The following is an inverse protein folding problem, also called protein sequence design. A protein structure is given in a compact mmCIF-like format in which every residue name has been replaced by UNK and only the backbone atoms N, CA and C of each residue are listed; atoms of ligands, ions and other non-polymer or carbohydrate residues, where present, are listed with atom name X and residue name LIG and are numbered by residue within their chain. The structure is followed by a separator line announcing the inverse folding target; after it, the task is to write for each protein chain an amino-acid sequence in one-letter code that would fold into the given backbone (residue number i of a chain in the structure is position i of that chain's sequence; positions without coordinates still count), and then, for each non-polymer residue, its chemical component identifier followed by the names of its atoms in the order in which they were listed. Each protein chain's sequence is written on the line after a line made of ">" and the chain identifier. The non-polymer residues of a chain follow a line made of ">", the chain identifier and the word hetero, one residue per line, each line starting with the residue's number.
data_IF_558413847321
#
_entry.id   IF_558413847321
#
_cell.length_a   1.000
_cell.length_b   1.000
_cell.length_c   1.000
_cell.angle_alpha   90.00
_cell.angle_beta   90.00
_cell.angle_gamma   90.00
#
_symmetry.space_group_name_H-M   'P 1'
#
loop_
_entity.id
_entity.type
_entity.pdbx_description
1 polymer ?
#
# COMPACT_ATOMS: atom_id res chain seq x y z
N UNK A 1 -3.64 -58.72 78.94
CA UNK A 1 -3.63 -57.56 79.78
C UNK A 1 -3.51 -56.57 78.67
N UNK A 2 -3.84 -55.21 78.80
CA UNK A 2 -4.70 -54.43 80.17
C UNK A 2 -4.81 -52.77 79.57
N UNK A 3 -6.08 -52.18 79.56
CA UNK A 3 -6.24 -51.33 79.80
C UNK A 3 -6.32 -50.19 79.34
N UNK A 4 -7.16 -48.80 78.80
CA UNK A 4 -7.21 -47.90 78.83
C UNK A 4 -6.31 -46.57 78.37
N UNK A 5 -6.76 -45.44 78.74
CA UNK A 5 -7.87 -44.49 78.41
C UNK A 5 -8.23 -43.07 77.21
N UNK A 6 -9.76 -42.90 77.32
CA UNK A 6 -10.50 -42.16 77.07
C UNK A 6 -9.59 -40.69 76.42
N UNK A 7 -10.37 -40.27 75.28
CA UNK A 7 -10.71 -38.91 75.55
C UNK A 7 -12.00 -38.61 74.70
N UNK A 8 -13.39 -38.48 75.60
CA UNK A 8 -14.70 -37.96 74.55
C UNK A 8 -14.48 -36.38 74.41
N UNK A 9 -15.20 -36.19 72.88
CA UNK A 9 -16.70 -34.97 73.31
C UNK A 9 -17.57 -35.23 73.51
N UNK A 10 -17.67 -34.77 74.51
CA UNK A 10 -19.41 -34.73 74.66
C UNK A 10 -19.97 -33.59 73.79
N UNK A 11 -21.07 -33.21 72.93
CA UNK A 11 -21.47 -32.44 72.22
C UNK A 11 -23.22 -32.76 72.05
N UNK A 12 -23.22 -32.23 73.18
CA UNK A 12 -25.42 -31.52 73.17
C UNK A 12 -25.89 -32.06 72.55
N UNK A 13 -26.97 -32.89 72.90
CA UNK A 13 -28.40 -32.63 73.47
C UNK A 13 -29.16 -31.07 73.19
N UNK A 14 -29.20 -31.10 72.10
CA UNK A 14 -30.61 -30.08 71.69
C UNK A 14 -31.43 -30.47 71.43
N UNK A 15 -33.19 -30.50 72.33
CA UNK A 15 -34.04 -31.83 71.88
C UNK A 15 -35.15 -30.67 70.53
N UNK A 16 -35.02 -31.77 69.61
CA UNK A 16 -36.21 -30.94 68.49
C UNK A 16 -37.41 -32.50 68.30
N UNK A 17 -37.79 -32.64 68.91
CA UNK A 17 -38.98 -33.64 69.15
C UNK A 17 -39.74 -33.53 67.50
N UNK A 18 -39.26 -34.78 66.73
CA UNK A 18 -41.22 -35.32 66.48
C UNK A 18 -41.19 -36.46 66.51
N UNK A 19 -42.53 -37.04 67.40
CA UNK A 19 -43.39 -38.28 67.05
C UNK A 19 -43.07 -39.64 67.69
N UNK A 20 -43.15 -39.79 69.02
CA UNK A 20 -43.79 -40.74 69.55
C UNK A 20 -43.67 -42.25 69.79
N UNK A 21 -43.51 -42.39 71.13
CA UNK A 21 -43.67 -43.86 71.67
C UNK A 21 -42.51 -44.85 72.08
N UNK A 22 -42.26 -45.39 72.99
CA UNK A 22 -41.85 -46.41 73.43
C UNK A 22 -40.51 -47.11 73.24
N UNK A 23 -39.77 -47.24 74.11
CA UNK A 23 -38.54 -48.46 74.22
C UNK A 23 -38.24 -49.22 73.52
N UNK A 24 -37.33 -49.23 72.79
CA UNK A 24 -36.54 -51.02 72.71
C UNK A 24 -35.25 -50.17 71.79
N UNK A 25 -33.71 -50.20 72.06
CA UNK A 25 -32.66 -50.77 70.99
C UNK A 25 -32.50 -52.17 70.63
N UNK A 26 -33.77 -52.34 69.64
CA UNK A 26 -34.14 -53.23 68.65
C UNK A 26 -33.25 -52.96 67.49
N UNK A 27 -32.70 -53.83 67.19
CA UNK A 27 -31.88 -53.95 66.29
C UNK A 27 -32.55 -53.22 64.86
N UNK A 28 -32.30 -52.40 63.76
CA UNK A 28 -32.52 -52.10 62.86
C UNK A 28 -33.30 -52.82 61.84
N UNK A 29 -33.77 -54.09 62.05
CA UNK A 29 -34.38 -55.07 61.05
C UNK A 29 -35.99 -55.56 62.17
N UNK A 30 -35.66 -55.04 63.23
CA UNK A 30 -37.32 -55.93 64.26
C UNK A 30 -38.13 -54.84 64.49
N UNK A 31 -38.05 -53.91 63.69
CA UNK A 31 -39.01 -52.55 64.55
C UNK A 31 -39.72 -52.90 63.24
N UNK A 32 -41.00 -53.09 62.55
CA UNK A 32 -41.63 -53.37 61.52
C UNK A 32 -41.72 -52.19 60.84
N UNK A 33 -41.82 -50.95 61.27
CA UNK A 33 -41.48 -50.22 60.61
C UNK A 33 -40.52 -49.49 59.74
N UNK A 34 -39.46 -49.86 60.68
CA UNK A 34 -38.35 -49.64 59.93
C UNK A 34 -37.60 -50.63 59.22
N UNK A 35 -37.92 -51.82 59.12
CA UNK A 35 -37.66 -52.79 58.03
C UNK A 35 -38.46 -52.35 56.76
N UNK A 36 -39.70 -52.23 56.65
CA UNK A 36 -41.04 -51.55 55.90
C UNK A 36 -40.49 -51.30 55.55
N UNK A 37 -40.50 -49.82 56.01
CA UNK A 37 -39.47 -47.92 55.27
C UNK A 37 -37.91 -48.56 54.76
N UNK A 38 -37.01 -49.27 55.05
CA UNK A 38 -35.85 -49.72 54.66
C UNK A 38 -36.36 -50.85 52.95
N UNK A 39 -36.81 -51.91 53.34
CA UNK A 39 -37.38 -52.45 51.94
C UNK A 39 -38.33 -51.56 50.90
N UNK A 40 -39.31 -50.30 51.25
CA UNK A 40 -39.49 -49.64 50.49
C UNK A 40 -38.56 -48.96 49.76
N UNK A 41 -37.39 -48.43 50.73
CA UNK A 41 -36.48 -47.79 49.79
C UNK A 41 -35.55 -48.32 48.81
N UNK A 42 -35.12 -50.21 49.35
CA UNK A 42 -34.43 -50.68 48.76
C UNK A 42 -35.42 -50.86 47.19
N UNK A 43 -36.54 -51.05 47.11
CA UNK A 43 -37.81 -51.09 46.15
C UNK A 43 -37.73 -50.27 45.24
N UNK A 44 -37.58 -48.60 45.59
CA UNK A 44 -37.71 -47.50 44.77
C UNK A 44 -35.97 -47.32 44.39
N UNK A 45 -34.78 -47.93 44.92
CA UNK A 45 -33.62 -47.79 44.32
C UNK A 45 -33.76 -48.76 43.30
N UNK A 46 -34.10 -50.09 43.45
CA UNK A 46 -34.33 -51.10 42.60
C UNK A 46 -35.11 -50.25 41.19
N UNK A 47 -35.62 -50.23 41.38
CA UNK A 47 -37.04 -49.02 40.54
C UNK A 47 -36.42 -48.19 39.61
N UNK A 48 -35.87 -47.33 40.57
CA UNK A 48 -34.75 -45.59 40.13
C UNK A 48 -33.56 -46.43 39.17
N UNK A 49 -32.89 -47.44 39.67
CA UNK A 49 -31.50 -47.82 39.21
C UNK A 49 -31.93 -48.88 37.52
N UNK A 50 -33.66 -49.46 37.54
CA UNK A 50 -33.94 -50.30 36.75
C UNK A 50 -34.41 -48.90 35.49
N UNK A 51 -35.10 -47.98 36.11
CA UNK A 51 -35.62 -46.70 35.21
C UNK A 51 -34.28 -45.93 34.80
N UNK A 52 -33.06 -46.18 35.09
CA UNK A 52 -31.90 -45.70 34.67
C UNK A 52 -31.61 -44.73 34.85
N UNK A 53 -32.20 -43.66 36.31
CA UNK A 53 -31.44 -42.47 36.79
C UNK A 53 -30.33 -41.71 36.84
N UNK A 54 -29.55 -43.42 37.44
CA UNK A 54 -28.14 -43.05 37.76
C UNK A 54 -27.44 -43.07 35.91
N UNK A 55 -27.89 -43.55 35.09
CA UNK A 55 -27.30 -43.43 34.00
C UNK A 55 -27.58 -42.18 33.02
N UNK A 56 -28.92 -41.86 33.55
CA UNK A 56 -28.94 -40.22 33.09
C UNK A 56 -28.00 -39.49 33.84
N UNK A 57 -27.55 -39.43 35.05
CA UNK A 57 -26.76 -38.19 35.66
C UNK A 57 -25.37 -38.78 35.06
N UNK A 58 -25.09 -39.69 34.93
CA UNK A 58 -24.00 -39.58 34.43
C UNK A 58 -23.60 -39.17 32.99
N UNK A 59 -24.82 -39.62 32.10
CA UNK A 59 -24.59 -39.25 30.91
C UNK A 59 -24.46 -37.32 30.93
N UNK A 60 -25.22 -37.27 31.90
CA UNK A 60 -25.17 -35.77 31.92
C UNK A 60 -23.89 -34.81 32.11
N UNK A 61 -23.46 -35.71 33.24
CA UNK A 61 -22.13 -35.42 33.33
C UNK A 61 -20.95 -35.49 31.80
N UNK A 62 -20.96 -37.05 30.92
CA UNK A 62 -20.32 -36.62 30.28
C UNK A 62 -20.61 -36.16 29.23
N UNK A 63 -21.84 -35.58 29.40
CA UNK A 63 -22.13 -34.72 27.90
C UNK A 63 -21.66 -33.61 28.19
N UNK A 64 -21.77 -32.91 28.91
CA UNK A 64 -20.93 -31.22 29.52
C UNK A 64 -19.33 -31.46 29.64
N UNK A 65 -18.95 -33.21 30.08
CA UNK A 65 -17.43 -32.33 29.77
C UNK A 65 -16.73 -32.84 28.29
N UNK A 66 -17.70 -33.81 27.12
CA UNK A 66 -17.39 -33.81 26.17
C UNK A 66 -17.75 -32.20 25.57
N UNK A 67 -19.20 -31.24 25.92
CA UNK A 67 -18.75 -30.15 25.02
C UNK A 67 -17.47 -28.90 26.07
N UNK A 68 -17.25 -29.32 26.94
CA UNK A 68 -16.14 -28.45 27.84
C UNK A 68 -14.66 -29.27 26.71
N UNK A 69 -14.79 -29.99 26.29
CA UNK A 69 -13.43 -30.24 25.51
C UNK A 69 -13.61 -30.13 24.39
N UNK A 70 -14.53 -30.15 23.48
CA UNK A 70 -15.35 -29.56 22.10
C UNK A 70 -15.01 -27.90 21.69
N UNK A 71 -15.53 -27.01 23.41
CA UNK A 71 -15.24 -25.47 23.48
C UNK A 71 -13.22 -25.29 23.73
N UNK A 72 -12.87 -26.23 24.14
CA UNK A 72 -11.40 -25.74 24.57
C UNK A 72 -10.42 -26.60 23.05
N UNK A 73 -11.42 -26.83 22.61
CA UNK A 73 -10.50 -27.81 21.42
C UNK A 73 -11.21 -26.53 20.52
N UNK A 74 -12.18 -26.46 19.65
CA UNK A 74 -12.57 -25.17 19.10
C UNK A 74 -11.64 -23.73 19.16
N UNK A 75 -11.42 -23.50 20.71
CA UNK A 75 -10.71 -22.06 21.16
C UNK A 75 -9.71 -22.32 20.84
N UNK A 76 -9.28 -23.81 20.82
CA UNK A 76 -7.58 -23.78 20.80
C UNK A 76 -7.60 -23.82 19.08
N UNK A 77 -7.89 -24.21 18.20
CA UNK A 77 -8.10 -24.05 16.85
C UNK A 77 -8.47 -22.74 15.98
N UNK A 78 -9.03 -21.99 17.03
CA UNK A 78 -9.31 -20.83 16.44
C UNK A 78 -8.17 -19.32 17.02
N UNK A 79 -7.35 -20.24 18.43
CA UNK A 79 -5.77 -19.35 18.66
C UNK A 79 -5.15 -19.52 17.50
N UNK A 80 -4.96 -21.00 16.83
CA UNK A 80 -3.71 -21.36 15.74
C UNK A 80 -4.50 -20.12 14.60
N UNK A 81 -5.59 -20.53 14.22
CA UNK A 81 -5.74 -19.80 13.00
C UNK A 81 -5.34 -18.28 13.06
N UNK A 82 -6.10 -17.53 14.04
CA UNK A 82 -5.39 -16.34 14.45
C UNK A 82 -4.02 -16.03 14.30
N UNK A 83 -3.17 -16.50 15.37
CA UNK A 83 -1.33 -16.62 15.31
C UNK A 83 -1.18 -17.01 13.42
N UNK A 84 -1.92 -17.67 12.78
CA UNK A 84 -1.38 -17.83 11.20
C UNK A 84 -1.46 -16.42 10.93
N UNK A 85 -3.14 -16.26 11.11
CA UNK A 85 -3.19 -14.98 10.12
C UNK A 85 -2.73 -13.80 10.70
N UNK A 86 -2.27 -13.42 11.77
CA UNK A 86 -1.35 -12.62 12.53
C UNK A 86 0.15 -12.62 11.44
N UNK A 87 0.51 -13.93 11.46
CA UNK A 87 2.09 -13.97 10.96
C UNK A 87 1.93 -13.99 9.59
N UNK A 88 0.68 -14.18 8.95
CA UNK A 88 0.78 -13.67 7.32
C UNK A 88 0.34 -12.79 7.14
N UNK A 89 -0.31 -11.83 8.37
CA UNK A 89 -0.31 -10.35 8.14
C UNK A 89 0.77 -10.04 8.12
N UNK A 90 1.19 -9.87 8.82
CA UNK A 90 3.14 -9.13 9.31
C UNK A 90 3.72 -9.52 7.98
N UNK A 91 3.57 -10.74 7.64
CA UNK A 91 4.52 -11.05 6.58
C UNK A 91 4.18 -10.32 4.95
N UNK A 92 2.86 -10.08 4.65
CA UNK A 92 2.80 -9.46 3.61
C UNK A 92 2.48 -7.86 3.61
N UNK A 93 2.64 -7.18 5.29
CA UNK A 93 2.71 -5.78 5.27
C UNK A 93 4.54 -5.95 4.88
N UNK A 94 5.89 -6.83 5.52
CA UNK A 94 6.91 -6.40 5.46
C UNK A 94 7.41 -7.10 3.92
N UNK A 95 6.57 -7.50 3.24
CA UNK A 95 6.81 -7.72 1.36
C UNK A 95 6.18 -6.92 0.74
N UNK A 96 5.05 -5.64 1.41
CA UNK A 96 4.67 -4.68 0.93
C UNK A 96 5.66 -3.48 1.24
N UNK A 97 5.87 -3.52 2.14
CA UNK A 97 7.18 -2.26 2.30
C UNK A 97 8.53 -2.23 1.81
N UNK A 98 8.81 -3.54 1.35
CA UNK A 98 10.27 -3.96 0.33
C UNK A 98 9.48 -3.61 -1.15
N UNK A 99 8.84 -4.11 -0.76
CA UNK A 99 8.32 -3.92 -2.95
C UNK A 99 7.99 -2.35 -3.19
N UNK A 100 7.00 -1.69 -1.94
CA UNK A 100 6.91 -0.10 -1.94
C UNK A 100 8.73 0.81 -2.02
N UNK A 101 9.55 -0.13 -1.29
CA UNK A 101 11.27 0.75 -1.62
C UNK A 101 11.47 0.27 -2.69
N UNK A 102 11.23 -0.77 -3.47
CA UNK A 102 11.98 -1.34 -4.68
C UNK A 102 11.46 -0.24 -5.46
N UNK A 103 10.33 -0.14 -5.64
CA UNK A 103 9.13 0.69 -6.69
C UNK A 103 9.87 2.57 -6.43
N UNK A 104 10.60 2.53 -5.54
CA UNK A 104 10.71 3.93 -5.41
C UNK A 104 12.41 3.91 -5.83
N UNK A 105 13.30 3.05 -5.53
CA UNK A 105 14.26 2.81 -5.84
C UNK A 105 14.45 2.74 -7.17
N UNK A 106 13.62 2.08 -7.84
CA UNK A 106 13.32 1.91 -9.27
C UNK A 106 13.39 3.12 -10.26
N UNK A 107 11.84 3.55 -9.80
CA UNK A 107 11.49 5.16 -10.10
C UNK A 107 12.73 6.31 -10.10
N UNK A 108 13.24 6.08 -9.22
CA UNK A 108 14.29 6.91 -8.78
C UNK A 108 15.37 6.65 -9.82
N UNK A 109 16.07 5.56 -9.77
CA UNK A 109 16.81 5.06 -10.61
C UNK A 109 16.46 5.45 -12.51
N UNK A 110 15.67 5.12 -12.91
CA UNK A 110 15.00 5.50 -13.71
C UNK A 110 14.89 7.00 -14.45
N UNK A 111 14.23 7.87 -13.13
CA UNK A 111 14.21 9.24 -13.29
C UNK A 111 15.72 9.59 -13.49
N UNK A 112 16.49 9.50 -12.95
CA UNK A 112 18.05 9.90 -13.39
C UNK A 112 18.49 9.51 -14.43
N UNK A 113 18.47 8.01 -15.04
CA UNK A 113 18.61 8.01 -16.77
C UNK A 113 17.76 8.87 -18.04
N UNK A 114 16.07 8.82 -17.38
CA UNK A 114 15.43 10.24 -18.09
C UNK A 114 16.03 11.29 -18.01
N UNK A 115 16.69 11.71 -17.16
CA UNK A 115 17.09 13.17 -16.99
C UNK A 115 18.31 12.97 -17.33
N UNK A 116 19.06 12.12 -17.42
CA UNK A 116 20.69 12.63 -18.43
C UNK A 116 20.33 12.25 -19.51
N UNK A 117 19.65 11.71 -20.18
CA UNK A 117 19.39 10.92 -21.69
C UNK A 117 18.30 12.06 -21.94
N UNK A 118 17.37 13.24 -21.25
CA UNK A 118 16.81 14.22 -22.01
C UNK A 118 17.66 15.45 -21.70
N UNK A 119 18.79 15.75 -20.88
CA UNK A 119 20.04 16.47 -20.93
C UNK A 119 20.81 16.65 -22.34
N UNK A 120 21.09 15.12 -22.63
CA UNK A 120 21.98 14.90 -23.42
C UNK A 120 21.46 15.37 -24.88
N UNK A 121 19.83 15.00 -24.97
CA UNK A 121 19.33 15.52 -25.87
C UNK A 121 19.03 16.95 -26.10
N UNK A 122 18.76 17.56 -25.17
CA UNK A 122 19.06 19.35 -25.09
C UNK A 122 20.07 19.55 -25.67
N UNK A 123 20.60 19.37 -25.39
CA UNK A 123 22.28 20.19 -25.41
C UNK A 123 22.23 19.54 -27.27
N UNK A 124 21.78 18.56 -27.34
CA UNK A 124 22.08 18.13 -28.81
C UNK A 124 21.48 19.22 -29.96
N UNK A 125 19.86 19.30 -29.27
CA UNK A 125 19.07 20.40 -29.72
C UNK A 125 19.43 21.76 -30.03
N UNK A 126 19.85 22.19 -28.52
CA UNK A 126 20.55 23.69 -29.04
C UNK A 126 21.92 23.60 -29.64
N UNK A 127 23.08 23.14 -29.60
CA UNK A 127 24.31 23.11 -30.54
C UNK A 127 23.63 22.23 -32.14
N UNK A 128 22.42 21.98 -32.53
CA UNK A 128 21.88 21.78 -33.82
C UNK A 128 21.64 23.43 -34.22
N UNK A 129 20.28 23.82 -33.38
CA UNK A 129 19.74 25.22 -33.05
C UNK A 129 20.55 26.20 -33.87
N UNK A 130 21.90 26.50 -32.73
CA UNK A 130 23.28 27.28 -32.62
C UNK A 130 23.66 27.31 -34.00
N UNK A 131 24.25 26.34 -34.50
CA UNK A 131 24.65 25.53 -35.82
C UNK A 131 23.48 26.39 -36.75
N UNK A 132 22.24 26.18 -36.90
CA UNK A 132 21.41 26.65 -37.90
C UNK A 132 21.36 27.83 -38.12
N UNK A 133 21.28 28.90 -36.85
CA UNK A 133 21.46 30.28 -36.45
C UNK A 133 22.50 31.09 -37.11
N UNK A 134 23.60 29.97 -36.50
CA UNK A 134 24.80 30.51 -38.08
C UNK A 134 25.43 30.29 -39.41
N UNK A 135 24.59 29.33 -39.92
CA UNK A 135 24.24 29.19 -41.25
C UNK A 135 23.31 29.53 -41.65
N UNK A 136 22.34 30.21 -41.00
CA UNK A 136 21.85 31.37 -41.33
C UNK A 136 22.26 33.06 -41.42
N UNK A 137 23.15 33.16 -40.31
CA UNK A 137 23.86 34.68 -40.42
C UNK A 137 24.49 34.52 -41.41
N UNK A 138 25.48 33.50 -41.83
CA UNK A 138 26.62 33.57 -42.65
C UNK A 138 26.13 33.58 -44.07
N UNK A 139 24.51 32.93 -44.51
CA UNK A 139 23.88 33.38 -45.94
C UNK A 139 23.88 34.94 -45.58
N UNK A 140 22.99 35.36 -44.77
CA UNK A 140 22.35 36.50 -44.34
C UNK A 140 23.73 37.65 -44.78
N UNK A 141 24.72 37.44 -44.11
CA UNK A 141 25.85 38.26 -44.28
C UNK A 141 26.64 38.32 -45.63
N UNK A 142 26.56 37.05 -46.23
CA UNK A 142 26.73 36.76 -48.03
C UNK A 142 26.08 37.58 -49.23
N UNK A 143 24.45 37.27 -48.64
CA UNK A 143 23.52 38.13 -49.17
C UNK A 143 23.58 39.51 -49.00
N UNK A 144 24.19 40.15 -48.20
CA UNK A 144 23.92 41.69 -47.61
C UNK A 144 25.35 42.02 -48.48
N UNK A 145 26.15 41.77 -48.02
CA UNK A 145 27.56 41.86 -49.02
C UNK A 145 27.70 42.10 -50.34
N UNK A 146 26.57 41.37 -51.10
CA UNK A 146 26.23 41.07 -52.25
C UNK A 146 25.29 41.88 -52.87
N UNK A 147 24.64 42.49 -52.15
CA UNK A 147 23.64 43.40 -52.36
C UNK A 147 24.25 45.03 -52.46
N UNK A 148 25.31 45.40 -51.28
CA UNK A 148 25.83 46.31 -51.16
C UNK A 148 26.73 46.32 -52.26
N UNK A 149 27.66 45.39 -53.13
CA UNK A 149 28.65 45.25 -54.16
C UNK A 149 26.94 45.74 -55.31
N UNK A 150 26.06 45.35 -55.39
CA UNK A 150 24.76 45.59 -56.84
C UNK A 150 24.73 47.38 -56.17
N UNK A 151 24.36 47.62 -54.97
CA UNK A 151 23.94 49.00 -55.10
C UNK A 151 24.90 50.22 -55.49
N UNK A 152 26.58 49.55 -54.85
CA UNK A 152 27.40 50.45 -55.42
C UNK A 152 27.51 50.27 -56.90
N UNK A 153 27.45 49.52 -57.04
CA UNK A 153 27.50 49.22 -59.19
C UNK A 153 26.50 50.20 -59.67
N UNK A 154 25.41 50.07 -59.05
CA UNK A 154 24.18 50.69 -59.90
C UNK A 154 24.22 52.18 -59.54
N UNK A 155 24.88 52.55 -58.25
CA UNK A 155 25.11 54.18 -58.22
C UNK A 155 26.47 54.49 -58.93
N UNK A 156 27.32 53.88 -59.12
CA UNK A 156 28.52 54.39 -60.10
C UNK A 156 27.84 54.17 -61.44
N UNK A 157 27.15 53.24 -62.17
CA UNK A 157 26.74 53.43 -63.17
C UNK A 157 25.86 54.64 -63.60
N UNK A 158 24.78 54.63 -62.25
CA UNK A 158 24.08 56.33 -62.42
C UNK A 158 25.03 56.97 -62.61
N UNK A 159 25.75 57.25 -61.65
CA UNK A 159 26.51 58.70 -61.71
C UNK A 159 27.26 58.84 -62.99
N UNK A 160 27.96 57.92 -63.50
CA UNK A 160 28.53 57.37 -65.21
C UNK A 160 27.50 57.65 -65.98
N UNK A 161 26.06 57.47 -66.00
CA UNK A 161 25.10 57.78 -67.11
C UNK A 161 24.95 59.64 -67.04
N UNK A 162 24.64 59.88 -65.65
CA UNK A 162 24.48 61.32 -65.35
C UNK A 162 25.86 62.23 -65.58
N UNK A 163 26.92 62.06 -65.72
CA UNK A 163 28.24 62.88 -65.95
C UNK A 163 28.15 62.51 -67.39
N UNK A 164 27.69 61.15 -68.29
CA UNK A 164 27.54 61.14 -69.67
C UNK A 164 27.27 61.87 -70.17
N UNK A 165 25.64 62.28 -69.83
CA UNK A 165 24.40 62.90 -70.40
C UNK A 165 24.90 64.81 -70.29
N UNK A 166 25.82 64.87 -68.82
CA UNK A 166 25.93 66.08 -69.09
C UNK A 166 27.33 66.62 -69.81
N UNK A 167 28.10 65.37 -69.95
CA UNK A 167 29.63 65.69 -71.35
C UNK A 167 29.18 65.72 -72.69
N UNK A 168 27.25 64.94 -73.15
CA UNK A 168 27.10 64.79 -74.34
C UNK A 168 26.34 66.27 -74.42
N UNK A 169 26.15 67.18 -72.96
CA UNK A 169 25.53 68.53 -74.08
C UNK A 169 26.69 69.84 -74.11
N UNK A 170 28.33 68.95 -73.10
CA UNK A 170 29.14 70.05 -73.46
C UNK A 170 29.94 69.29 -74.82
N UNK A 171 30.08 68.10 -75.22
CA UNK A 171 30.21 68.10 -76.73
C UNK A 171 29.22 67.93 -77.49
N UNK A 172 28.16 68.48 -77.52
CA UNK A 172 27.18 68.53 -78.42
C UNK A 172 27.57 70.71 -78.75
N UNK A 173 28.13 71.21 -77.69
CA UNK A 173 28.32 72.99 -77.29
C UNK A 173 30.05 72.54 -78.35
N UNK A 174 30.68 71.81 -78.05
CA UNK A 174 32.19 71.68 -78.63
C UNK A 174 31.69 71.00 -80.37
N UNK A 175 31.32 70.56 -80.89
CA UNK A 175 31.14 70.00 -81.94
C UNK A 175 30.67 71.78 -82.94
N UNK A 176 29.44 72.09 -82.00
CA UNK A 176 28.88 73.45 -82.56
C UNK A 176 30.00 74.81 -82.50
N UNK A 177 31.13 74.59 -81.75
CA UNK A 177 32.49 75.38 -81.37
C UNK A 177 33.05 75.13 -82.92
N UNK A 178 33.55 73.76 -82.94
CA UNK A 178 34.33 73.01 -84.15
C UNK A 178 33.51 73.46 -85.43
N UNK A 179 32.74 73.46 -85.74
CA UNK A 179 31.42 73.66 -87.06
C UNK A 179 32.20 75.12 -87.23
N UNK A 180 31.99 75.83 -86.42
CA UNK A 180 31.96 77.87 -86.25
C UNK A 180 33.10 78.06 -86.37
N UNK A 181 33.92 77.49 -85.72
CA UNK A 181 35.93 77.51 -86.67
C UNK A 181 35.80 77.08 -87.84
N UNK A 182 35.40 76.21 -88.29
CA UNK A 182 35.35 75.43 -89.28
C UNK A 182 35.18 76.56 -90.51
N UNK A 183 33.50 76.91 -90.42
CA UNK A 183 32.85 78.28 -91.18
C UNK A 183 33.55 79.28 -91.10
N UNK A 184 34.49 79.80 -90.17
CA UNK A 184 34.94 81.00 -90.26
C UNK A 184 36.77 80.70 -91.27
N UNK A 185 37.23 79.66 -91.10
CA UNK A 185 38.11 79.07 -92.04
C UNK A 185 37.96 79.03 -93.39
N UNK A 186 36.45 79.20 -94.12
CA UNK A 186 36.45 79.72 -95.40
C UNK A 186 36.29 80.98 -96.09
#
# INVERSE_FOLDING_TARGET
>A
MLRMLIIAPAILLSPAAFAAGGETSVAWYADPVTAVAFAALVVFLMIAGAMGAFKAVFSGLDSRAESIQKQIDDAQALREEAMKLMTDAERRAREADESAKQIVKRAKADAKQLMAEAKAELEAKVARREKQAEQRINRAETQAADDVRRAAADAATSALKSILSDADSQGAAFDKALDEISDSLK
#
